data_IF_395382981182
#
_entry.id   IF_395382981182
#
_cell.length_a   1.000
_cell.length_b   1.000
_cell.length_c   1.000
_cell.angle_alpha   90.00
_cell.angle_beta   90.00
_cell.angle_gamma   90.00
#
_symmetry.space_group_name_H-M   'P 1'
#
loop_
_entity.id
_entity.type
_entity.pdbx_description
1 polymer ?
#
# COMPACT_ATOMS: atom_id res chain seq x y z
N UNK A 1 2.41 -0.60 19.75
CA UNK A 1 2.19 0.83 20.28
C UNK A 1 0.48 0.56 20.40
N UNK A 2 -0.10 0.20 21.55
CA UNK A 2 -1.43 0.30 21.66
C UNK A 2 -2.59 1.50 21.49
N UNK A 3 -3.62 1.17 20.34
CA UNK A 3 -4.11 1.92 19.39
C UNK A 3 -3.93 2.94 18.83
N UNK A 4 -2.28 3.50 18.60
CA UNK A 4 -2.15 4.19 17.57
C UNK A 4 -1.19 4.16 16.88
N UNK A 5 -0.91 3.47 15.80
CA UNK A 5 0.02 3.34 14.75
C UNK A 5 -0.41 3.77 13.77
N UNK A 6 1.18 3.67 12.69
CA UNK A 6 1.07 4.48 11.74
C UNK A 6 1.35 3.36 11.00
N UNK A 7 2.18 1.92 11.12
CA UNK A 7 2.71 0.73 10.16
C UNK A 7 1.76 -0.54 11.29
N UNK A 8 1.58 -1.61 10.35
CA UNK A 8 0.96 -2.84 10.73
C UNK A 8 2.53 -3.87 10.29
N UNK A 9 2.94 -4.43 10.57
CA UNK A 9 3.66 -5.33 10.39
C UNK A 9 2.88 -6.75 10.44
N UNK A 10 2.83 -7.61 9.42
CA UNK A 10 1.86 -8.43 9.25
C UNK A 10 2.83 -9.78 9.30
N UNK A 11 2.18 -10.84 9.67
CA UNK A 11 3.00 -12.28 10.07
C UNK A 11 2.90 -13.30 8.79
N UNK A 12 2.20 -12.99 7.86
CA UNK A 12 2.69 -13.51 6.60
C UNK A 12 1.68 -12.58 5.33
N UNK A 13 1.70 -12.85 4.21
CA UNK A 13 1.62 -12.44 2.87
C UNK A 13 -0.01 -12.85 2.93
N UNK A 14 -0.58 -13.57 2.66
CA UNK A 14 -2.03 -14.09 3.16
C UNK A 14 -2.52 -13.05 4.07
N UNK A 15 -2.52 -12.82 5.23
CA UNK A 15 -2.75 -11.46 6.39
C UNK A 15 -2.68 -10.05 5.66
N UNK A 16 -1.91 -10.04 5.37
CA UNK A 16 -1.41 -8.48 4.34
C UNK A 16 -1.99 -8.21 3.57
N UNK A 17 -2.93 -8.91 2.09
CA UNK A 17 -3.69 -8.83 1.44
C UNK A 17 -5.05 -8.97 1.62
N UNK A 18 -5.37 -9.69 2.64
CA UNK A 18 -6.63 -9.85 3.32
C UNK A 18 -6.84 -8.68 4.13
N UNK A 19 -5.92 -7.87 5.21
CA UNK A 19 -6.43 -6.74 5.89
C UNK A 19 -6.36 -5.72 4.37
N UNK A 20 -5.67 -5.36 3.70
CA UNK A 20 -5.38 -4.18 2.44
C UNK A 20 -6.85 -4.47 1.64
N UNK A 21 -7.48 -5.58 1.31
CA UNK A 21 -9.00 -5.82 0.72
C UNK A 21 -9.94 -5.61 1.59
N UNK A 22 -9.76 -6.03 2.88
CA UNK A 22 -10.64 -5.39 4.02
C UNK A 22 -10.91 -3.67 3.53
N UNK A 23 -9.53 -3.16 4.36
CA UNK A 23 -9.70 -1.88 4.31
C UNK A 23 -10.79 -1.27 2.89
N UNK A 24 -10.05 -1.63 1.57
CA UNK A 24 -10.45 -1.35 0.34
C UNK A 24 -12.01 -1.85 -0.14
N UNK A 25 -12.47 -2.73 0.47
CA UNK A 25 -14.23 -2.84 0.02
C UNK A 25 -14.76 -2.85 1.22
N UNK A 26 -14.15 -2.60 2.48
CA UNK A 26 -15.75 -2.41 3.40
C UNK A 26 -15.59 -1.12 4.36
N UNK A 27 -13.99 -0.36 4.03
CA UNK A 27 -13.79 0.83 4.75
C UNK A 27 -13.31 2.09 3.85
N UNK A 28 -13.93 2.16 2.22
CA UNK A 28 -13.51 2.79 1.51
C UNK A 28 -12.53 3.45 0.73
N UNK A 29 -11.46 2.78 2.03
CA UNK A 29 -9.84 3.39 1.79
C UNK A 29 -9.35 3.04 0.42
N UNK A 30 -8.54 4.16 0.01
CA UNK A 30 -7.63 4.46 -1.37
C UNK A 30 -6.57 3.60 -0.98
N UNK A 31 -6.01 2.35 -1.89
CA UNK A 31 -4.93 2.00 -1.64
C UNK A 31 -3.73 2.60 -2.43
N UNK A 32 -2.12 2.35 -2.05
CA UNK A 32 -1.24 3.23 -2.68
C UNK A 32 -0.53 1.55 -2.58
N UNK A 33 0.40 0.87 -3.46
CA UNK A 33 1.23 0.10 -3.11
C UNK A 33 2.73 0.35 -3.83
N UNK A 34 3.69 0.39 -3.35
CA UNK A 34 5.11 0.87 -3.41
C UNK A 34 5.80 -0.85 -3.00
N UNK A 35 6.95 -0.58 -3.71
CA UNK A 35 7.60 -2.12 -3.24
C UNK A 35 9.10 -1.25 -3.03
N UNK A 36 9.97 -1.17 -2.06
CA UNK A 36 11.05 -0.58 -1.25
C UNK A 36 11.90 -1.45 -1.10
N UNK A 37 12.93 -0.88 -0.65
CA UNK A 37 14.20 -1.99 -0.30
C UNK A 37 15.19 -2.30 -1.33
N UNK A 38 14.60 -1.87 -2.71
CA UNK A 38 15.60 -1.74 -3.97
C UNK A 38 16.03 -0.36 -4.01
N UNK A 39 16.95 -0.88 -5.00
CA UNK A 39 17.86 0.58 -5.54
C UNK A 39 16.84 1.90 -5.66
N UNK A 40 15.58 1.40 -6.67
CA UNK A 40 14.83 2.15 -6.58
C UNK A 40 13.25 2.13 -6.26
N UNK A 41 12.38 2.46 -5.76
CA UNK A 41 11.08 2.29 -5.84
C UNK A 41 10.42 1.53 -6.91
N UNK A 42 9.67 0.49 -6.61
CA UNK A 42 8.49 -0.14 -7.88
C UNK A 42 7.36 -0.10 -7.84
N UNK A 43 6.04 0.61 -8.35
CA UNK A 43 5.13 1.12 -8.26
C UNK A 43 4.36 -0.83 -8.71
N UNK A 44 3.71 -1.18 -8.15
CA UNK A 44 2.56 -2.62 -8.35
C UNK A 44 1.19 -2.13 -7.82
N UNK A 45 0.37 -2.77 -9.11
CA UNK A 45 -0.51 -2.57 -8.77
C UNK A 45 -1.76 -3.68 -9.12
N UNK A 46 -2.69 -3.92 -8.11
CA UNK A 46 -3.76 -4.74 -8.44
C UNK A 46 -3.99 -4.87 -9.50
N UNK A 47 -4.57 -5.72 -10.54
CA UNK A 47 -5.84 -5.85 -11.65
C UNK A 47 -7.14 -5.33 -11.57
N UNK A 48 -7.25 -5.11 -10.32
CA UNK A 48 -8.29 -4.98 -10.12
C UNK A 48 -8.76 -3.32 -9.29
N UNK A 49 -7.59 -2.72 -9.72
CA UNK A 49 -7.29 -1.27 -9.19
C UNK A 49 -7.91 -0.43 -10.05
N UNK A 50 -8.61 0.64 -9.61
CA UNK A 50 -9.10 1.53 -10.85
C UNK A 50 -7.96 2.57 -10.82
N UNK A 51 -8.30 4.00 -11.50
CA UNK A 51 -7.19 5.23 -11.84
C UNK A 51 -6.69 5.72 -10.51
N UNK A 52 -7.42 5.86 -9.17
CA UNK A 52 -7.17 6.52 -8.11
C UNK A 52 -6.09 6.08 -7.48
N UNK A 53 -6.38 4.65 -6.59
CA UNK A 53 -5.31 3.60 -6.65
C UNK A 53 -4.07 3.78 -6.96
N UNK A 54 -4.06 3.76 -8.28
CA UNK A 54 -2.51 3.36 -9.35
C UNK A 54 -1.88 4.72 -9.38
N UNK A 55 -2.74 6.11 -9.34
CA UNK A 55 -2.31 7.67 -9.24
C UNK A 55 -1.47 7.32 -7.72
N UNK A 56 -2.02 7.07 -6.62
CA UNK A 56 -2.12 7.16 -5.42
C UNK A 56 -0.24 6.24 -4.96
N UNK A 57 -0.39 5.11 -5.85
CA UNK A 57 0.85 4.15 -5.63
C UNK A 57 2.09 5.34 -6.62
N UNK A 58 1.96 5.52 -7.66
CA UNK A 58 2.79 6.23 -8.51
C UNK A 58 3.21 7.58 -7.68
N UNK A 59 2.48 7.95 -6.98
CA UNK A 59 2.39 9.46 -5.89
C UNK A 59 3.40 8.84 -4.55
N UNK A 60 3.31 7.97 -4.01
CA UNK A 60 3.71 6.96 -3.14
C UNK A 60 5.19 6.40 -3.82
N UNK A 61 5.24 6.38 -4.47
CA UNK A 61 6.92 5.95 -5.30
C UNK A 61 7.61 7.14 -5.46
N UNK A 62 7.19 8.31 -5.65
CA UNK A 62 7.95 9.70 -5.72
C UNK A 62 7.79 10.46 -4.43
N UNK A 63 7.27 10.58 -3.50
CA UNK A 63 7.71 10.59 -1.86
C UNK A 63 9.03 9.54 -1.52
N UNK A 64 8.50 8.06 -1.74
CA UNK A 64 9.94 7.28 -1.53
C UNK A 64 11.05 7.71 -1.93
N UNK A 65 10.90 8.35 -2.97
CA UNK A 65 12.87 8.78 -3.65
C UNK A 65 13.52 9.92 -2.62
N UNK A 66 12.57 10.55 -1.94
CA UNK A 66 12.76 12.04 -1.26
C UNK A 66 13.51 11.51 0.25
N UNK A 67 14.61 12.05 -0.12
CA UNK A 67 15.75 11.89 1.21
C UNK A 67 15.53 12.57 2.17
#
# INVERSE_FOLDING_TARGET
VAGNTDILLVPNVETGNALVKMMIYFMGACAAGVVVGCKSPVVITSRSDESEPRLASIAAAVVALEK
#
